data_IF_982272375442
#
_entry.id   IF_982272375442
#
_cell.length_a   1.000
_cell.length_b   1.000
_cell.length_c   1.000
_cell.angle_alpha   90.00
_cell.angle_beta   90.00
_cell.angle_gamma   90.00
#
_symmetry.space_group_name_H-M   'P 1'
#
loop_
_entity.id
_entity.type
_entity.pdbx_description
1 polymer ?
#
# COMPACT_ATOMS: atom_id res chain seq x y z
N UNK A 1 12.24 -0.36 -13.47
CA UNK A 1 10.76 -0.52 -12.57
C UNK A 1 9.53 -1.25 -13.71
N UNK A 2 9.37 -2.41 -13.37
CA UNK A 2 8.10 -2.43 -14.50
C UNK A 2 7.06 -3.63 -13.86
N UNK A 3 7.53 -3.93 -12.78
CA UNK A 3 6.24 -4.92 -11.83
C UNK A 3 5.91 -4.02 -10.90
N UNK A 4 4.43 -3.90 -10.71
CA UNK A 4 3.55 -3.27 -9.84
C UNK A 4 3.30 -3.59 -8.14
N UNK A 5 3.81 -5.18 -8.03
CA UNK A 5 3.74 -5.81 -6.99
C UNK A 5 2.15 -5.69 -6.48
N UNK A 6 1.28 -6.03 -6.97
CA UNK A 6 -0.29 -5.76 -6.73
C UNK A 6 -0.56 -4.36 -6.63
N UNK A 7 -0.06 -3.63 -6.90
CA UNK A 7 -0.53 -2.17 -6.73
C UNK A 7 -0.89 -1.82 -9.10
N UNK A 8 -1.75 -0.68 -8.98
CA UNK A 8 -2.21 -0.07 -10.20
C UNK A 8 -0.87 -0.26 -11.16
N UNK A 9 -0.09 0.48 -10.51
CA UNK A 9 0.89 1.08 -11.48
C UNK A 9 2.55 1.04 -10.08
N UNK A 10 3.04 0.61 -11.37
CA UNK A 10 4.86 0.54 -9.89
C UNK A 10 5.03 1.93 -9.16
N UNK A 11 4.95 3.23 -10.11
CA UNK A 11 4.35 4.44 -9.09
C UNK A 11 3.82 4.87 -8.01
N UNK A 12 2.71 3.97 -7.85
CA UNK A 12 1.79 4.07 -6.57
C UNK A 12 2.66 3.05 -5.54
N UNK A 13 3.15 1.74 -6.13
CA UNK A 13 4.30 1.20 -5.12
C UNK A 13 5.11 2.05 -4.58
N UNK A 14 6.20 2.98 -5.17
CA UNK A 14 6.90 3.85 -4.87
C UNK A 14 6.40 4.78 -3.67
N UNK A 15 5.01 5.42 -4.32
CA UNK A 15 4.78 6.41 -3.48
C UNK A 15 3.96 5.57 -2.21
N UNK A 16 3.64 4.31 -2.43
CA UNK A 16 3.06 3.68 -0.96
C UNK A 16 4.70 3.53 0.42
N UNK A 17 5.74 3.32 -0.23
CA UNK A 17 7.04 2.92 0.14
C UNK A 17 7.52 4.35 0.73
N UNK A 18 7.58 5.06 0.02
CA UNK A 18 7.82 6.38 0.84
C UNK A 18 6.60 7.19 1.44
N UNK A 19 5.39 7.61 1.78
CA UNK A 19 4.61 7.54 2.73
C UNK A 19 4.31 6.87 3.81
N UNK A 20 4.65 5.47 4.06
CA UNK A 20 5.40 4.42 4.54
C UNK A 20 6.22 4.97 5.11
N UNK A 21 7.35 5.15 4.99
CA UNK A 21 8.81 5.37 5.33
C UNK A 21 8.44 6.52 6.51
N UNK A 22 8.15 7.43 5.31
CA UNK A 22 8.18 8.86 6.10
C UNK A 22 7.84 9.34 7.20
N UNK A 23 6.35 8.79 6.89
CA UNK A 23 5.55 8.84 7.82
C UNK A 23 6.00 7.95 9.57
N UNK A 24 6.74 6.81 9.28
CA UNK A 24 7.02 6.18 10.06
C UNK A 24 8.29 7.18 11.10
N UNK A 25 9.03 8.05 10.00
CA UNK A 25 10.51 8.28 10.71
C UNK A 25 9.82 9.74 11.54
N UNK A 26 8.93 10.31 11.28
CA UNK A 26 7.94 11.17 11.80
C UNK A 26 7.95 10.99 13.72
N UNK A 27 7.25 9.38 14.20
CA UNK A 27 7.11 9.33 15.20
C UNK A 27 7.98 8.31 15.69
N UNK A 28 8.81 7.66 15.01
CA UNK A 28 9.41 6.60 15.45
C UNK A 28 10.97 7.02 15.68
N UNK A 29 11.78 7.46 16.27
CA UNK A 29 12.99 7.24 16.43
C UNK A 29 13.95 6.15 15.72
N UNK A 30 13.82 5.10 15.53
CA UNK A 30 14.03 3.72 15.14
C UNK A 30 13.03 2.91 14.36
N UNK A 31 13.91 2.85 12.55
CA UNK A 31 12.65 2.58 11.52
C UNK A 31 13.84 1.63 10.56
N UNK A 32 13.93 0.63 11.28
CA UNK A 32 14.89 -0.51 10.34
C UNK A 32 14.18 -0.79 8.91
N UNK A 33 15.10 -0.87 8.00
CA UNK A 33 14.29 -2.00 6.59
C UNK A 33 15.07 -2.88 5.99
N UNK A 34 14.60 -3.71 6.26
CA UNK A 34 14.76 -5.27 5.67
C UNK A 34 14.70 -5.25 4.05
N UNK A 35 15.68 -6.19 3.37
CA UNK A 35 15.76 -5.50 1.76
C UNK A 35 16.68 -7.01 1.21
N UNK A 36 16.96 -6.78 -0.19
CA UNK A 36 17.67 -7.41 -0.94
C UNK A 36 18.21 -6.37 -1.76
N UNK A 37 19.25 -6.29 -2.44
CA UNK A 37 20.36 -5.64 -2.79
C UNK A 37 19.42 -4.44 -4.09
N UNK A 38 18.33 -5.30 -4.75
CA UNK A 38 17.37 -4.40 -5.28
C UNK A 38 16.28 -3.36 -4.67
N UNK A 39 16.32 -4.23 -3.70
CA UNK A 39 15.15 -2.95 -2.54
C UNK A 39 16.02 -1.80 -2.32
N UNK A 40 16.92 -2.22 -1.83
CA UNK A 40 18.43 -1.15 -1.08
C UNK A 40 18.40 -0.48 -2.56
N UNK A 41 19.31 -0.88 -3.65
CA UNK A 41 19.32 0.37 -4.93
C UNK A 41 17.80 1.24 -5.39
N UNK A 42 16.64 0.77 -5.20
CA UNK A 42 15.66 1.65 -5.33
C UNK A 42 15.51 2.39 -4.05
N UNK A 43 15.42 2.01 -3.03
CA UNK A 43 14.09 3.01 -1.89
C UNK A 43 15.69 3.57 -1.10
N UNK A 44 16.66 2.97 -1.17
CA UNK A 44 17.65 4.05 -0.45
C UNK A 44 18.77 4.77 -1.07
N UNK A 45 19.00 4.29 -2.61
CA UNK A 45 20.23 4.81 -3.33
C UNK A 45 19.15 5.65 -4.29
N UNK A 46 18.41 5.15 -4.72
CA UNK A 46 17.84 6.34 -5.92
C UNK A 46 16.39 6.96 -4.99
N UNK A 47 15.54 6.58 -3.98
CA UNK A 47 14.62 7.50 -3.50
C UNK A 47 15.19 8.06 -2.02
N UNK A 48 16.52 7.71 -1.79
CA UNK A 48 16.85 8.19 -0.33
C UNK A 48 16.14 8.73 0.59
N UNK A 49 15.14 7.10 0.84
CA UNK A 49 14.41 7.10 2.43
C UNK A 49 14.80 6.71 3.22
N UNK A 50 14.34 7.87 4.83
CA UNK A 50 15.45 8.46 5.54
C UNK A 50 14.66 7.25 6.66
N UNK A 51 15.39 5.97 6.48
CA UNK A 51 15.28 4.31 7.35
C UNK A 51 16.39 4.55 7.94
N UNK A 52 16.50 4.70 9.48
CA UNK A 52 17.73 4.88 9.88
C UNK A 52 18.57 3.55 9.94
N UNK A 53 18.47 2.44 9.77
CA UNK A 53 19.63 1.01 9.29
C UNK A 53 18.37 0.31 8.17
N UNK A 54 19.20 -0.13 7.52
CA UNK A 54 19.20 -1.17 6.38
C UNK A 54 20.02 -2.08 6.37
N UNK A 55 19.26 -3.54 6.41
CA UNK A 55 20.03 -4.72 6.17
C UNK A 55 19.39 -5.47 5.02
N UNK A 56 20.42 -5.50 4.30
CA UNK A 56 20.33 -6.27 3.22
C UNK A 56 20.79 -8.18 3.28
N UNK A 57 19.41 -8.89 3.38
CA UNK A 57 19.20 -10.47 3.56
C UNK A 57 19.23 -10.76 2.42
N UNK A 58 17.84 -10.66 1.52
CA UNK A 58 16.98 -11.61 0.65
C UNK A 58 17.57 -11.43 -0.56
N UNK A 59 18.92 -11.38 -0.75
CA UNK A 59 19.48 -11.47 -2.26
C UNK A 59 19.46 -13.48 -2.33
N UNK A 60 19.95 -14.32 -1.49
CA UNK A 60 20.31 -15.01 -1.92
C UNK A 60 18.91 -16.11 -0.83
N UNK A 61 17.64 -15.46 -1.19
CA UNK A 61 16.83 -15.96 0.07
C UNK A 61 16.05 -17.64 -0.97
N UNK A 62 15.85 -18.79 -0.22
CA UNK A 62 15.54 -19.83 -1.22
C UNK A 62 14.60 -19.84 -0.75
N UNK A 63 14.09 -18.82 -1.35
CA UNK A 63 12.07 -19.30 -1.49
C UNK A 63 11.32 -18.52 -2.81
N UNK A 64 10.29 -19.33 -3.34
CA UNK A 64 9.70 -19.32 -4.42
C UNK A 64 8.88 -18.14 -3.92
N UNK A 65 9.29 -16.95 -5.28
CA UNK A 65 8.08 -15.96 -4.96
C UNK A 65 6.44 -15.80 -5.17
N UNK A 66 5.87 -17.06 -4.66
CA UNK A 66 4.87 -17.01 -4.30
C UNK A 66 4.70 -17.05 -2.39
N UNK A 67 5.57 -17.65 -2.20
CA UNK A 67 5.87 -17.31 -0.50
C UNK A 67 6.18 -15.71 -0.13
N UNK A 68 5.41 -14.93 -0.59
CA UNK A 68 5.86 -13.43 0.12
C UNK A 68 5.75 -13.16 1.47
N UNK A 69 5.00 -13.94 2.59
CA UNK A 69 5.33 -13.98 4.05
C UNK A 69 6.66 -14.90 4.51
N UNK A 70 7.15 -15.55 3.44
CA UNK A 70 8.49 -16.52 3.74
C UNK A 70 9.61 -14.84 4.59
N UNK A 71 10.13 -13.64 3.54
CA UNK A 71 10.90 -12.43 4.21
C UNK A 71 10.37 -12.25 5.23
N UNK A 72 9.53 -12.13 5.76
CA UNK A 72 8.56 -11.61 6.78
C UNK A 72 9.29 -12.26 8.05
N UNK A 73 8.73 -13.86 8.32
CA UNK A 73 9.19 -14.48 9.41
C UNK A 73 10.77 -14.21 9.72
N UNK A 74 11.26 -14.63 8.41
CA UNK A 74 12.81 -14.58 8.43
C UNK A 74 13.31 -12.95 8.98
N UNK A 75 13.10 -12.34 8.61
CA UNK A 75 13.00 -10.89 9.66
C UNK A 75 12.82 -11.11 10.73
N UNK A 76 11.45 -11.13 11.20
CA UNK A 76 11.39 -11.43 12.55
C UNK A 76 12.47 -12.64 13.67
N UNK A 77 12.33 -13.66 12.91
CA UNK A 77 13.79 -14.71 13.75
C UNK A 77 14.95 -14.44 13.58
N UNK A 78 15.29 -13.02 12.98
CA UNK A 78 16.81 -12.44 13.16
C UNK A 78 16.55 -11.05 14.20
N UNK A 79 15.62 -10.87 14.49
CA UNK A 79 15.09 -10.10 15.47
C UNK A 79 15.78 -10.60 16.89
N UNK A 80 16.80 -9.12 17.99
CA UNK A 80 16.92 -9.89 19.08
C UNK A 80 16.56 -8.83 20.09
N UNK A 81 15.67 -7.80 20.04
CA UNK A 81 15.28 -6.54 20.68
C UNK A 81 13.77 -6.30 20.16
N UNK A 82 12.57 -6.19 21.43
CA UNK A 82 11.58 -5.92 20.96
C UNK A 82 11.01 -4.96 19.52
N UNK A 83 10.33 -5.63 19.09
CA UNK A 83 9.88 -4.87 17.67
C UNK A 83 8.31 -4.98 17.73
N UNK A 84 7.84 -4.08 16.41
CA UNK A 84 6.89 -4.16 15.51
C UNK A 84 7.09 -3.91 14.43
N UNK A 85 6.94 -4.98 13.35
CA UNK A 85 6.60 -5.02 12.05
C UNK A 85 5.43 -4.42 11.25
N UNK A 86 5.60 -3.23 10.27
CA UNK A 86 4.64 -2.92 9.27
C UNK A 86 5.20 -2.99 8.11
N UNK A 87 3.92 -3.20 7.73
CA UNK A 87 4.05 -3.16 5.97
C UNK A 87 4.32 -2.24 5.19
N UNK A 88 5.18 -1.87 4.21
CA UNK A 88 5.23 -1.08 3.43
C UNK A 88 3.76 -0.39 2.41
N UNK A 89 2.73 -0.60 2.99
CA UNK A 89 1.39 -0.44 2.57
C UNK A 89 0.82 0.13 3.58
N UNK A 90 1.39 0.27 4.63
CA UNK A 90 0.46 1.21 6.18
C UNK A 90 0.95 2.37 6.48
N UNK A 91 0.16 3.75 6.20
CA UNK A 91 0.62 5.19 6.45
C UNK A 91 0.17 5.54 7.71
N UNK A 92 1.05 6.39 8.07
CA UNK A 92 1.04 6.96 9.68
C UNK A 92 0.37 8.21 9.87
N UNK A 93 -0.71 9.01 10.17
CA UNK A 93 -0.93 10.05 10.96
C UNK A 93 -0.42 10.54 12.29
N UNK A 94 -0.44 9.64 13.20
CA UNK A 94 0.29 9.60 14.48
C UNK A 94 0.81 8.04 14.94
N UNK A 95 1.74 8.26 16.05
CA UNK A 95 1.99 7.08 16.93
C UNK A 95 1.06 6.17 17.52
N UNK A 96 1.39 4.89 17.64
CA UNK A 96 0.62 3.86 18.04
C UNK A 96 0.67 4.35 19.93
N UNK A 97 -0.44 3.88 20.53
CA UNK A 97 -0.92 3.97 22.02
C UNK A 97 0.18 3.44 22.77
N UNK A 98 1.11 3.79 23.97
CA UNK A 98 1.86 3.83 24.80
C UNK A 98 1.66 2.01 25.27
N UNK A 99 0.50 1.65 25.45
CA UNK A 99 -0.31 0.17 25.71
C UNK A 99 -0.57 -0.45 24.35
N UNK A 100 -0.44 0.01 23.20
CA UNK A 100 0.10 -0.88 22.64
C UNK A 100 1.20 -1.27 21.99
N UNK A 101 2.50 -0.58 22.21
CA UNK A 101 3.86 -0.70 22.14
C UNK A 101 4.35 -1.67 23.58
N UNK A 102 3.62 -1.33 24.14
CA UNK A 102 4.19 -2.50 25.89
C UNK A 102 3.55 -3.67 25.28
N UNK A 103 2.85 -3.81 24.36
CA UNK A 103 1.97 -5.50 23.79
C UNK A 103 2.99 -6.67 24.72
N UNK A 104 2.79 -7.74 24.80
CA UNK A 104 3.80 -8.72 24.83
C UNK A 104 3.27 -9.44 23.61
N UNK A 105 2.50 -9.67 22.86
CA UNK A 105 2.08 -9.99 21.37
C UNK A 105 1.51 -8.79 20.88
N UNK A 106 1.95 -8.49 19.65
CA UNK A 106 1.04 -7.10 18.84
C UNK A 106 0.67 -8.03 17.20
N UNK A 107 -0.20 -7.16 16.98
CA UNK A 107 -1.11 -8.10 15.78
C UNK A 107 -1.81 -6.89 15.09
N UNK A 108 -2.45 -6.50 14.01
CA UNK A 108 -3.29 -5.60 13.62
C UNK A 108 -4.15 -5.40 14.10
N UNK A 109 -5.40 -6.16 13.63
CA UNK A 109 -6.32 -6.67 14.28
C UNK A 109 -6.69 -8.06 14.05
N UNK A 110 -7.26 -8.69 15.02
CA UNK A 110 -8.50 -9.93 14.84
C UNK A 110 -9.00 -10.20 13.82
N UNK A 111 -8.61 -10.88 13.18
CA UNK A 111 -9.85 -11.65 11.51
C UNK A 111 -10.31 -12.52 11.94
N UNK A 112 -11.28 -12.63 11.91
CA UNK A 112 -12.38 -13.95 11.66
C UNK A 112 -12.99 -14.38 10.75
N UNK A 113 -12.26 -15.52 10.24
CA UNK A 113 -11.83 -16.62 8.95
C UNK A 113 -13.33 -16.82 8.54
N UNK A 114 -13.57 -16.51 7.50
CA UNK A 114 -15.01 -16.58 6.55
C UNK A 114 -15.01 -18.16 6.35
N UNK A 115 -16.22 -18.13 4.81
CA UNK A 115 -15.93 -19.50 3.98
C UNK A 115 -14.87 -19.17 3.07
N UNK A 116 -14.45 -18.47 2.84
CA UNK A 116 -13.11 -17.80 1.91
C UNK A 116 -11.57 -18.24 2.83
N UNK A 117 -11.62 -18.29 3.98
CA UNK A 117 -10.24 -19.35 4.79
C UNK A 117 -10.76 -20.42 5.11
N UNK A 118 -11.85 -20.71 5.32
CA UNK A 118 -12.51 -22.25 5.26
C UNK A 118 -11.77 -22.91 4.02
N UNK A 119 -12.36 -22.49 2.94
CA UNK A 119 -11.98 -23.08 1.71
C UNK A 119 -10.76 -23.23 1.40
N UNK A 120 -9.65 -22.06 1.61
CA UNK A 120 -8.14 -22.30 1.40
C UNK A 120 -7.85 -22.78 2.25
N UNK A 121 -7.90 -23.43 3.80
CA UNK A 121 -7.81 -24.26 4.67
C UNK A 121 -8.15 -25.93 4.46
N UNK A 122 -8.88 -25.86 4.23
CA UNK A 122 -9.70 -27.14 3.80
C UNK A 122 -8.84 -28.12 2.92
N UNK A 123 -7.97 -27.16 1.80
CA UNK A 123 -7.18 -27.48 0.77
C UNK A 123 -6.21 -27.91 1.54
N UNK A 124 -5.63 -26.90 2.27
CA UNK A 124 -4.24 -27.60 3.18
C UNK A 124 -4.77 -28.70 3.99
N UNK A 125 -6.12 -29.15 4.69
CA UNK A 125 -6.12 -29.92 5.30
C UNK A 125 -6.21 -31.67 4.83
N UNK A 126 -7.10 -31.19 3.60
CA UNK A 126 -6.65 -32.31 2.17
C UNK A 126 -5.06 -32.71 2.15
N UNK A 127 -4.27 -31.93 2.15
CA UNK A 127 -2.53 -32.85 2.16
C UNK A 127 -2.32 -33.14 3.25
N UNK A 128 -1.61 -34.08 2.66
CA UNK A 128 -0.79 -35.18 3.79
C UNK A 128 0.58 -34.24 4.70
N UNK A 129 -0.08 -33.12 4.62
CA UNK A 129 1.49 -31.66 5.03
C UNK A 129 1.17 -32.59 6.81
N UNK A 130 2.99 -32.79 7.45
CA UNK A 130 3.27 -32.62 8.36
C UNK A 130 2.70 -31.43 9.65
N UNK A 131 1.93 -31.40 10.54
CA UNK A 131 2.10 -30.25 11.03
C UNK A 131 1.72 -30.21 12.84
N UNK A 132 1.88 -29.63 13.59
CA UNK A 132 1.38 -29.76 14.96
C UNK A 132 0.39 -29.33 15.00
N UNK A 133 -0.29 -30.56 16.34
CA UNK A 133 -1.43 -31.03 16.59
C UNK A 133 -2.47 -29.52 16.67
N UNK A 134 -1.73 -28.99 17.81
CA UNK A 134 -2.51 -27.43 17.80
C UNK A 134 -2.92 -26.87 16.54
N UNK A 135 -2.37 -26.80 15.51
CA UNK A 135 -2.18 -26.25 14.45
C UNK A 135 -3.76 -27.10 13.87
N UNK A 136 -3.45 -28.22 13.01
CA UNK A 136 -4.18 -28.89 12.90
C UNK A 136 -5.98 -28.63 13.98
N UNK A 137 -5.93 -28.65 15.15
CA UNK A 137 -7.20 -28.25 15.62
C UNK A 137 -7.36 -27.43 15.68
N UNK A 138 -7.05 -25.92 15.26
CA UNK A 138 -7.19 -24.66 14.88
C UNK A 138 -8.15 -24.51 13.57
N UNK A 139 -6.96 -25.60 12.45
CA UNK A 139 -7.61 -25.35 11.30
C UNK A 139 -9.35 -26.00 11.14
N UNK A 140 -9.51 -27.01 11.29
CA UNK A 140 -10.48 -27.86 11.77
C UNK A 140 -11.95 -27.43 11.97
N UNK A 141 -11.63 -26.54 12.68
CA UNK A 141 -12.96 -25.20 13.05
C UNK A 141 -13.74 -24.61 12.05
N UNK A 142 -14.94 -24.31 12.72
CA UNK A 142 -15.81 -24.06 11.86
C UNK A 142 -15.50 -22.66 11.67
N UNK A 143 -14.82 -21.61 12.11
CA UNK A 143 -14.40 -20.09 12.52
C UNK A 143 -12.71 -20.52 12.71
N UNK A 144 -11.84 -19.94 11.44
CA UNK A 144 -10.89 -20.48 11.63
C UNK A 144 -10.28 -18.52 12.54
N UNK A 145 -9.42 -18.83 13.78
CA UNK A 145 -9.16 -17.61 13.89
C UNK A 145 -7.84 -17.03 13.19
N UNK A 146 -7.35 -15.60 13.10
CA UNK A 146 -6.27 -15.29 12.50
C UNK A 146 -6.03 -14.27 12.91
N UNK A 147 -4.76 -13.22 13.04
CA UNK A 147 -4.49 -12.01 12.83
C UNK A 147 -3.92 -11.15 11.60
N UNK A 148 -4.63 -10.10 10.88
CA UNK A 148 -4.12 -9.23 10.05
C UNK A 148 -2.85 -8.87 10.57
N UNK A 149 -1.41 -9.36 10.00
CA UNK A 149 -0.02 -9.13 9.81
C UNK A 149 0.10 -7.46 9.30
N UNK A 150 -0.55 -6.74 8.92
CA UNK A 150 0.09 -5.70 8.73
C UNK A 150 1.18 -4.98 9.62
N UNK A 151 0.56 -5.28 11.64
CA UNK A 151 1.36 -4.85 11.96
C UNK A 151 1.22 -6.42 12.49
N UNK A 152 2.69 -6.68 13.21
CA UNK A 152 3.10 -7.92 13.72
C UNK A 152 4.34 -7.65 14.70
N UNK A 153 4.36 -8.10 16.19
CA UNK A 153 5.58 -8.02 16.82
C UNK A 153 5.16 -8.61 18.63
N UNK A 154 6.23 -7.68 19.03
CA UNK A 154 5.82 -7.73 20.25
C UNK A 154 6.98 -7.58 21.42
N UNK A 155 6.98 -7.34 22.51
CA UNK A 155 7.94 -7.92 23.95
C UNK A 155 8.06 -8.99 23.95
N UNK A 156 7.55 -9.88 23.85
CA UNK A 156 8.01 -11.41 24.08
C UNK A 156 8.77 -11.98 22.66
N UNK A 157 10.04 -11.67 22.44
CA UNK A 157 10.67 -12.55 21.56
C UNK A 157 10.65 -14.06 21.81
N UNK A 158 10.54 -14.86 22.78
CA UNK A 158 10.88 -15.88 22.97
C UNK A 158 9.51 -16.68 22.21
N UNK A 159 8.50 -15.96 22.57
CA UNK A 159 7.24 -16.88 21.73
C UNK A 159 7.47 -16.19 20.01
N UNK A 160 8.12 -15.23 19.45
CA UNK A 160 8.25 -14.83 18.23
C UNK A 160 9.08 -15.42 17.38
N UNK A 161 10.37 -16.24 18.21
CA UNK A 161 11.29 -17.14 18.10
C UNK A 161 10.73 -18.34 17.89
N UNK A 162 9.77 -19.24 18.94
CA UNK A 162 9.05 -20.37 18.44
C UNK A 162 8.07 -20.38 17.32
N UNK A 163 7.33 -19.31 17.22
CA UNK A 163 6.45 -18.96 15.75
C UNK A 163 7.40 -19.07 14.72
N UNK A 164 8.48 -18.57 14.62
CA UNK A 164 9.70 -18.40 13.30
C UNK A 164 10.10 -19.95 13.36
N UNK A 165 10.23 -20.79 14.21
CA UNK A 165 10.70 -21.73 14.18
C UNK A 165 9.94 -22.80 13.89
N UNK A 166 8.45 -22.97 13.93
CA UNK A 166 7.54 -23.52 13.73
C UNK A 166 7.16 -23.46 12.22
N UNK A 167 7.11 -22.25 11.75
CA UNK A 167 6.97 -21.88 10.65
C UNK A 167 7.83 -22.11 9.56
N UNK A 168 9.30 -22.73 10.17
CA UNK A 168 10.34 -22.92 9.13
C UNK A 168 10.28 -24.09 9.33
N UNK A 169 10.25 -25.03 10.12
CA UNK A 169 9.88 -26.73 10.72
C UNK A 169 8.72 -26.90 9.42
N UNK A 170 7.64 -26.41 9.51
CA UNK A 170 6.64 -26.65 9.03
C UNK A 170 6.96 -26.47 6.79
N UNK A 171 7.70 -25.69 6.69
CA UNK A 171 8.20 -25.39 5.52
C UNK A 171 9.74 -26.59 5.02
N UNK A 172 10.19 -27.05 5.63
CA UNK A 172 11.17 -27.79 5.78
C UNK A 172 10.32 -29.14 5.59
N UNK A 173 9.57 -29.55 7.07
CA UNK A 173 9.07 -31.30 6.54
C UNK A 173 8.14 -31.10 5.40
N UNK A 174 7.61 -30.05 4.94
CA UNK A 174 6.48 -30.33 3.80
C UNK A 174 7.44 -29.78 2.20
N UNK A 175 8.24 -29.79 2.41
CA UNK A 175 9.78 -29.47 0.97
C UNK A 175 8.44 -27.98 0.24
N UNK A 176 8.34 -27.13 0.60
CA UNK A 176 7.56 -26.25 0.22
C UNK A 176 8.36 -25.18 -0.57
N UNK A 177 9.81 -25.39 -0.20
CA UNK A 177 11.05 -24.67 -0.82
C UNK A 177 11.49 -25.06 -2.28
N UNK A 178 10.59 -26.68 -2.48
CA UNK A 178 11.19 -27.14 -4.11
C UNK A 178 10.41 -26.77 -4.74
N UNK A 179 11.48 -25.88 -5.53
CA UNK A 179 10.78 -25.51 -7.18
C UNK A 179 10.48 -26.35 -7.84
N UNK A 180 10.61 -27.84 -7.74
CA UNK A 180 10.01 -28.80 -8.55
C UNK A 180 9.04 -29.17 -8.31
N UNK A 181 8.65 -29.24 -6.95
CA UNK A 181 7.26 -29.48 -6.04
C UNK A 181 5.94 -28.84 -6.61
N UNK A 182 5.35 -30.33 -6.99
CA UNK A 182 4.00 -30.01 -8.17
C UNK A 182 2.57 -29.13 -7.21
N UNK A 183 3.12 -28.91 -5.81
CA UNK A 183 2.50 -27.65 -5.07
C UNK A 183 3.05 -26.59 -4.29
N UNK A 184 3.87 -25.72 -5.51
CA UNK A 184 4.71 -24.93 -5.20
C UNK A 184 3.68 -23.29 -5.85
N UNK A 185 2.83 -23.79 -6.46
CA UNK A 185 1.68 -22.78 -6.63
C UNK A 185 0.64 -22.13 -5.28
N UNK A 186 0.66 -23.31 -4.46
CA UNK A 186 -0.02 -23.29 -3.08
C UNK A 186 0.23 -21.92 -2.16
N UNK A 187 -0.90 -21.27 -2.43
CA UNK A 187 -0.77 -19.81 -1.31
C UNK A 187 -0.86 -20.14 0.33
N UNK A 188 0.00 -20.48 0.74
CA UNK A 188 0.51 -21.02 2.67
C UNK A 188 0.53 -19.59 3.24
N UNK A 189 0.93 -18.70 2.09
CA UNK A 189 1.22 -17.28 3.25
C UNK A 189 -0.14 -16.90 4.63
N UNK A 190 -1.42 -16.89 4.65
CA UNK A 190 -1.89 -16.39 5.60
C UNK A 190 -2.25 -17.30 6.49
N UNK A 191 -1.65 -18.98 6.77
CA UNK A 191 -1.20 -20.02 7.31
C UNK A 191 -0.27 -19.53 8.34
N UNK A 192 1.00 -19.24 7.49
CA UNK A 192 1.89 -18.91 8.05
C UNK A 192 1.74 -17.68 8.66
N UNK A 193 1.72 -16.22 8.32
CA UNK A 193 1.82 -15.10 8.86
C UNK A 193 0.72 -14.61 9.77
N UNK A 194 -0.45 -15.57 9.51
CA UNK A 194 -1.82 -15.32 10.25
C UNK A 194 -2.22 -16.35 11.11
N UNK A 195 -2.68 -16.82 10.92
CA UNK A 195 -3.39 -18.15 11.49
C UNK A 195 -2.83 -19.09 12.59
N UNK A 196 -1.15 -19.28 11.81
CA UNK A 196 -0.09 -19.97 13.01
C UNK A 196 -0.06 -19.17 14.01
N UNK A 197 0.32 -17.85 13.67
CA UNK A 197 0.29 -17.14 14.97
C UNK A 197 -1.14 -17.32 15.60
N UNK A 198 -2.13 -16.69 15.36
CA UNK A 198 -3.09 -16.75 16.18
C UNK A 198 -3.56 -18.38 17.24
N UNK A 199 -3.04 -19.14 16.29
CA UNK A 199 -3.45 -20.95 17.00
C UNK A 199 -2.04 -20.78 17.88
N UNK A 200 -1.01 -20.20 18.02
CA UNK A 200 0.04 -20.70 18.53
C UNK A 200 -0.47 -20.05 20.24
N UNK A 201 -0.71 -18.27 19.89
CA UNK A 201 -1.22 -17.73 20.76
C UNK A 201 -2.18 -17.94 21.87
N UNK A 202 -3.06 -18.74 21.05
CA UNK A 202 -3.91 -19.58 22.07
C UNK A 202 -3.27 -20.52 22.24
N UNK A 203 -2.85 -21.63 21.90
CA UNK A 203 -2.35 -22.90 22.24
C UNK A 203 -1.30 -22.82 23.88
N UNK A 204 -0.65 -21.38 23.73
CA UNK A 204 0.60 -20.83 24.82
C UNK A 204 -0.32 -19.96 25.82
N UNK A 205 -1.59 -19.67 25.89
CA UNK A 205 -2.46 -18.83 26.97
C UNK A 205 -2.23 -17.52 26.73
N UNK A 206 -1.22 -17.12 25.49
CA UNK A 206 -0.76 -15.60 25.49
C UNK A 206 -2.15 -14.75 24.55
N UNK A 207 -2.46 -13.19 25.62
CA UNK A 207 -3.20 -12.18 24.69
C UNK A 207 -2.46 -11.44 23.39
N UNK A 208 -2.94 -11.74 22.72
CA UNK A 208 -2.10 -10.28 21.63
C UNK A 208 -3.07 -8.88 21.41
N UNK A 209 -2.31 -8.18 21.89
CA UNK A 209 -2.86 -6.77 21.65
C UNK A 209 -2.76 -6.18 20.29
N UNK A 210 -4.08 -6.38 19.44
CA UNK A 210 -4.91 -4.94 18.75
C UNK A 210 -4.54 -3.91 18.55
N UNK A 211 -3.82 -3.35 17.47
CA UNK A 211 -3.32 -1.74 17.05
C UNK A 211 -4.65 -1.59 16.92
N UNK A 212 -5.84 -2.21 15.94
CA UNK A 212 -7.39 -1.76 15.71
C UNK A 212 -7.88 -2.61 16.48
N UNK A 213 -8.53 -2.01 17.45
CA UNK A 213 -9.52 -3.02 18.39
C UNK A 213 -10.78 -3.73 18.09
N UNK A 214 -10.94 -4.07 16.93
CA UNK A 214 -12.00 -4.53 16.58
C UNK A 214 -11.24 -6.15 15.49
N UNK A 215 -12.63 -7.01 15.67
CA UNK A 215 -12.91 -8.21 14.83
C UNK A 215 -12.86 -7.85 13.41
N UNK A 216 -12.25 -8.30 12.78
CA UNK A 216 -13.15 -8.04 11.11
C UNK A 216 -12.86 -9.14 10.46
N UNK A 217 -13.74 -9.61 9.61
CA UNK A 217 -13.94 -11.06 8.58
C UNK A 217 -13.15 -10.63 7.60
N UNK A 218 -12.17 -11.70 7.58
CA UNK A 218 -11.25 -11.98 6.34
C UNK A 218 -11.30 -11.08 4.70
N UNK A 219 -12.99 -10.49 4.30
CA UNK A 219 -13.21 -10.01 3.58
C UNK A 219 -13.53 -8.42 4.00
N UNK A 220 -13.84 -8.38 5.37
CA UNK A 220 -14.57 -6.96 5.77
C UNK A 220 -13.73 -5.45 5.87
N UNK A 221 -12.58 -5.96 4.97
CA UNK A 221 -11.72 -4.32 4.55
C UNK A 221 -12.00 -3.49 3.75
N UNK A 222 -13.21 -2.70 4.62
CA UNK A 222 -13.96 -1.49 3.71
C UNK A 222 -12.98 -0.05 3.41
N UNK A 223 -13.40 0.54 2.42
CA UNK A 223 -12.52 1.83 1.74
C UNK A 223 -12.56 3.18 3.30
N UNK A 224 -13.45 3.37 4.12
CA UNK A 224 -13.68 3.95 5.00
C UNK A 224 -12.72 3.78 6.13
N UNK A 225 -12.76 2.34 6.70
CA UNK A 225 -12.11 2.66 7.99
C UNK A 225 -10.69 2.28 7.58
N UNK A 226 -10.27 1.72 6.30
CA UNK A 226 -8.54 1.30 6.21
C UNK A 226 -8.11 2.42 4.53
N UNK A 227 -8.90 2.66 4.43
CA UNK A 227 -8.17 3.30 2.84
C UNK A 227 -9.11 5.07 2.71
N UNK A 228 -9.29 5.48 3.34
CA UNK A 228 -9.95 6.58 2.89
C UNK A 228 -8.99 7.95 3.16
N UNK A 229 -8.25 8.13 2.40
CA UNK A 229 -7.12 9.31 2.36
C UNK A 229 -7.67 10.79 2.73
N UNK A 230 -8.69 10.57 2.63
CA UNK A 230 -9.03 12.07 3.09
C UNK A 230 -9.27 12.38 4.81
N UNK A 231 -9.71 10.91 5.28
CA UNK A 231 -9.70 11.06 6.86
C UNK A 231 -8.38 10.70 7.44
N UNK A 232 -7.12 11.28 6.58
CA UNK A 232 -5.69 10.77 7.04
C UNK A 232 -5.20 11.03 8.52
N UNK A 233 -5.31 12.31 8.53
CA UNK A 233 -5.34 13.20 9.39
C UNK A 233 -6.35 12.73 10.45
N UNK A 234 -7.41 11.84 10.24
CA UNK A 234 -8.10 11.55 11.78
C UNK A 234 -7.73 10.42 12.62
N UNK A 235 -7.57 9.55 11.54
CA UNK A 235 -7.01 8.00 12.37
C UNK A 235 -5.69 7.93 12.36
N UNK A 236 -5.62 6.82 12.99
CA UNK A 236 -3.73 6.35 13.43
C UNK A 236 -2.90 5.98 12.10
N UNK A 237 -3.74 5.72 11.14
CA UNK A 237 -2.96 5.15 10.33
C UNK A 237 -4.14 4.39 9.34
N UNK A 238 -3.61 4.45 8.10
CA UNK A 238 -4.28 3.17 6.80
C UNK A 238 -3.39 2.46 6.77
N UNK A 239 -4.39 1.44 5.73
CA UNK A 239 -3.70 -0.18 5.54
C UNK A 239 -4.04 -0.14 4.18
N UNK A 240 -3.59 -0.17 2.79
CA UNK A 240 -4.11 -0.67 1.54
C UNK A 240 -4.21 -1.90 1.06
N UNK A 241 -4.76 -2.84 1.88
CA UNK A 241 -5.11 -3.96 1.18
C UNK A 241 -5.64 -4.09 0.29
N UNK A 242 -5.14 -5.81 -0.88
CA UNK A 242 -5.59 -6.11 -1.57
C UNK A 242 -6.13 -5.21 -2.45
N UNK A 243 -7.24 -5.64 -2.89
CA UNK A 243 -7.75 -5.33 -4.06
C UNK A 243 -8.08 -3.48 -3.90
N UNK A 244 -7.88 -2.84 -3.10
CA UNK A 244 -7.50 -1.63 -2.90
C UNK A 244 -6.36 -0.58 -3.58
N UNK A 245 -5.39 -1.33 -3.56
CA UNK A 245 -4.05 -0.93 -4.41
C UNK A 245 -4.67 -1.18 -5.84
N UNK A 246 -5.15 -1.73 -6.87
CA UNK A 246 -6.18 -1.11 -7.74
C UNK A 246 -6.75 -0.38 -8.07
N UNK A 247 -6.89 0.34 -7.01
CA UNK A 247 -8.41 1.60 -7.19
C UNK A 247 -7.21 2.51 -7.77
N UNK A 248 -7.94 3.32 -8.84
CA UNK A 248 -6.78 4.54 -9.19
C UNK A 248 -7.31 5.60 -8.26
N UNK A 249 -8.62 5.84 -7.97
CA UNK A 249 -8.80 7.18 -6.99
C UNK A 249 -8.21 7.25 -5.80
N UNK A 250 -8.12 5.20 -5.16
CA UNK A 250 -7.40 5.66 -3.93
C UNK A 250 -5.95 6.15 -3.98
N UNK A 251 -5.39 5.14 -5.69
CA UNK A 251 -3.87 5.57 -5.35
C UNK A 251 -3.45 6.68 -6.00
N UNK A 252 -4.59 7.87 -6.23
CA UNK A 252 -4.07 9.29 -7.10
C UNK A 252 -4.54 9.89 -5.47
N UNK A 253 -5.27 9.50 -4.25
CA UNK A 253 -5.15 9.70 -3.20
C UNK A 253 -3.82 9.51 -2.70
N UNK A 254 -3.66 8.76 -2.44
CA UNK A 254 -2.15 8.71 -1.99
C UNK A 254 -1.02 9.35 -2.37
N UNK A 255 -1.08 9.52 -4.00
CA UNK A 255 -0.29 10.26 -4.37
C UNK A 255 -0.13 11.99 -3.56
N UNK A 256 -1.53 12.38 -3.86
CA UNK A 256 -2.07 13.60 -3.28
C UNK A 256 -1.51 13.72 -1.74
N UNK A 257 -1.66 12.77 -0.93
CA UNK A 257 -1.31 13.24 0.28
C UNK A 257 0.35 13.31 0.30
N UNK A 258 1.11 12.33 -0.59
CA UNK A 258 2.95 12.16 -0.37
C UNK A 258 3.08 13.53 -1.13
N UNK A 259 2.09 13.98 -1.86
CA UNK A 259 2.76 15.69 -2.35
C UNK A 259 2.23 16.83 -1.39
N UNK A 260 1.33 16.29 -0.69
CA UNK A 260 0.53 17.11 0.24
C UNK A 260 2.10 17.25 1.52
N UNK A 261 2.38 16.47 2.04
CA UNK A 261 3.19 16.50 3.24
C UNK A 261 4.51 16.32 2.63
N UNK A 262 4.85 15.46 1.62
CA UNK A 262 6.52 15.23 1.40
C UNK A 262 6.63 15.49 -0.30
N UNK A 263 6.87 17.01 -0.26
CA UNK A 263 6.74 17.03 -1.91
C UNK A 263 7.84 16.58 -2.55
N UNK A 264 9.21 16.62 -2.11
CA UNK A 264 10.44 15.83 -2.73
C UNK A 264 10.42 14.81 -3.13
N UNK A 265 10.12 14.13 -2.03
CA UNK A 265 9.85 12.51 -2.51
C UNK A 265 8.44 12.23 -3.57
N UNK A 266 7.49 12.97 -3.48
CA UNK A 266 6.74 13.03 -4.59
C UNK A 266 7.46 13.06 -5.92
N UNK A 267 7.83 14.45 -6.12
CA UNK A 267 8.68 14.70 -6.80
C UNK A 267 9.69 13.48 -7.46
N UNK A 268 10.56 12.94 -6.89
CA UNK A 268 11.81 12.29 -7.17
C UNK A 268 11.07 11.37 -8.15
N UNK A 269 10.07 10.11 -7.21
CA UNK A 269 9.02 9.55 -7.77
C UNK A 269 8.33 9.65 -9.55
N UNK A 270 7.77 10.78 -9.16
CA UNK A 270 7.28 11.10 -10.42
C UNK A 270 7.76 10.94 -11.90
N UNK A 271 9.25 11.59 -11.46
CA UNK A 271 10.40 11.76 -12.16
C UNK A 271 10.96 10.31 -13.17
N UNK A 272 10.59 9.48 -12.05
CA UNK A 272 11.06 7.81 -12.66
C UNK A 272 9.81 7.41 -13.42
N UNK A 273 9.06 7.76 -13.56
CA UNK A 273 7.66 7.67 -14.26
C UNK A 273 7.16 8.81 -15.15
N UNK A 274 8.12 9.50 -16.82
CA UNK A 274 8.25 10.94 -17.26
C UNK A 274 6.97 10.20 -18.02
N UNK A 275 6.65 9.01 -18.61
CA UNK A 275 5.49 8.84 -19.40
C UNK A 275 4.59 9.10 -19.12
N UNK A 276 4.20 8.55 -17.54
CA UNK A 276 2.98 8.78 -17.29
C UNK A 276 2.36 10.12 -16.47
N UNK A 277 3.73 10.90 -16.49
CA UNK A 277 3.18 12.36 -15.83
C UNK A 277 3.77 13.37 -16.80
N UNK A 278 3.44 13.61 -17.90
CA UNK A 278 4.22 14.02 -19.29
C UNK A 278 4.53 15.53 -18.89
N UNK A 279 3.68 15.99 -18.21
CA UNK A 279 3.42 17.41 -18.23
C UNK A 279 4.76 17.82 -16.69
N UNK A 280 5.35 17.19 -15.78
CA UNK A 280 6.15 17.08 -14.81
C UNK A 280 7.60 16.12 -15.00
N UNK A 281 7.62 14.99 -16.08
CA UNK A 281 8.54 14.34 -16.59
C UNK A 281 8.97 14.68 -17.74
N UNK A 282 9.08 16.46 -18.10
CA UNK A 282 9.35 17.17 -19.15
C UNK A 282 9.70 16.63 -20.48
N UNK A 283 8.52 15.72 -20.63
CA UNK A 283 8.16 14.78 -21.81
C UNK A 283 7.23 15.60 -23.04
N UNK A 284 8.00 15.80 -23.96
CA UNK A 284 7.58 16.82 -25.33
C UNK A 284 6.57 16.34 -25.49
N UNK A 285 5.46 17.05 -25.37
CA UNK A 285 4.15 16.82 -26.13
C UNK A 285 3.94 16.93 -27.28
N UNK A 286 3.72 16.19 -28.16
CA UNK A 286 3.55 15.90 -29.31
C UNK A 286 2.09 15.93 -29.64
N UNK A 287 1.44 16.98 -30.69
CA UNK A 287 0.11 16.79 -30.78
C UNK A 287 -0.52 15.07 -31.24
N UNK A 288 -1.88 14.58 -30.97
CA UNK A 288 -2.19 13.85 -31.28
C UNK A 288 -2.46 13.72 -33.14
N UNK A 289 -2.27 12.50 -33.82
CA UNK A 289 -2.49 12.56 -35.11
C UNK A 289 -4.37 12.76 -35.48
N UNK A 290 -4.43 13.54 -36.93
CA UNK A 290 -6.26 14.04 -36.87
C UNK A 290 -6.71 12.76 -37.78
N UNK A 291 -8.12 12.69 -37.41
CA UNK A 291 -9.36 12.62 -38.22
C UNK A 291 -10.46 13.78 -38.35
N UNK A 292 -10.74 14.12 -39.38
CA UNK A 292 -11.61 15.39 -39.62
C UNK A 292 -12.44 15.61 -39.06
N UNK A 293 -12.93 15.90 -38.09
CA UNK A 293 -14.61 16.57 -37.92
C UNK A 293 -14.78 17.52 -37.45
N UNK A 294 -15.26 18.80 -37.71
CA UNK A 294 -14.90 20.36 -37.33
C UNK A 294 -14.78 20.46 -36.16
N UNK A 295 -15.41 19.80 -35.34
CA UNK A 295 -15.18 20.61 -33.40
C UNK A 295 -14.27 19.97 -33.58
N UNK A 296 -13.48 18.72 -34.13
CA UNK A 296 -11.92 17.92 -33.67
C UNK A 296 -11.16 19.04 -33.86
N UNK A 297 -11.14 19.70 -35.34
CA UNK A 297 -10.35 20.81 -36.07
C UNK A 297 -10.15 21.63 -34.55
N UNK A 298 -11.25 22.43 -34.84
CA UNK A 298 -11.17 23.61 -33.05
C UNK A 298 -10.97 23.56 -32.38
N UNK A 299 -10.81 21.69 -31.10
CA UNK A 299 -10.19 21.97 -30.15
C UNK A 299 -9.16 21.34 -29.88
N UNK A 300 -8.73 20.96 -31.41
CA UNK A 300 -7.16 20.87 -32.04
C UNK A 300 -6.19 22.11 -32.06
N UNK A 301 -6.62 22.92 -32.64
CA UNK A 301 -6.51 24.49 -32.59
C UNK A 301 -6.14 25.40 -31.48
N UNK A 302 -7.71 24.44 -30.27
CA UNK A 302 -7.27 25.72 -28.93
C UNK A 302 -6.50 24.64 -28.06
N UNK A 303 -6.43 23.33 -28.67
CA UNK A 303 -5.44 22.34 -28.01
C UNK A 303 -4.07 22.71 -28.38
N UNK A 304 -3.64 22.95 -29.08
CA UNK A 304 -2.34 23.56 -29.84
C UNK A 304 -1.77 24.98 -29.37
N UNK A 305 -2.72 25.81 -29.42
CA UNK A 305 -2.94 27.28 -28.68
C UNK A 305 -1.98 27.23 -27.16
N UNK A 306 -3.12 26.39 -26.39
CA UNK A 306 -2.77 26.15 -24.70
C UNK A 306 -1.56 25.52 -24.90
N UNK A 307 -1.26 24.51 -25.58
CA UNK A 307 0.36 24.14 -25.27
C UNK A 307 1.13 24.84 -25.46
N UNK A 308 1.30 25.93 -26.59
CA UNK A 308 2.30 26.75 -27.37
C UNK A 308 2.23 27.82 -25.86
N UNK A 309 0.93 28.23 -25.72
CA UNK A 309 0.72 29.07 -24.43
C UNK A 309 1.56 28.72 -23.15
N UNK A 310 1.63 27.07 -22.74
CA UNK A 310 2.00 26.36 -20.86
C UNK A 310 3.11 25.67 -21.72
N UNK A 311 4.01 25.58 -22.69
CA UNK A 311 4.99 24.60 -23.49
C UNK A 311 6.53 25.44 -22.08
N UNK A 312 6.41 26.39 -21.93
CA UNK A 312 7.65 27.65 -21.25
C UNK A 312 7.15 27.38 -19.96
N UNK A 313 6.32 26.96 -19.08
CA UNK A 313 5.59 26.75 -17.76
C UNK A 313 7.00 26.13 -17.49
N UNK A 314 7.97 26.66 -16.33
CA UNK A 314 9.25 25.75 -15.46
C UNK A 314 7.80 24.71 -14.75
N UNK A 315 9.12 23.56 -14.46
CA UNK A 315 8.46 22.23 -13.62
C UNK A 315 7.87 22.61 -12.57
N UNK A 316 8.98 23.92 -12.07
CA UNK A 316 8.76 24.17 -10.62
C UNK A 316 7.46 25.22 -10.44
N UNK A 317 7.20 25.73 -11.40
CA UNK A 317 6.00 26.51 -11.56
C UNK A 317 4.43 25.16 -11.05
N UNK A 318 4.78 24.08 -11.97
CA UNK A 318 3.66 23.21 -12.26
C UNK A 318 3.81 22.18 -10.58
N UNK A 319 4.92 22.00 -10.41
CA UNK A 319 4.87 21.41 -9.23
C UNK A 319 4.11 22.22 -7.86
N UNK A 320 4.30 23.74 -7.93
CA UNK A 320 3.92 24.60 -6.92
C UNK A 320 2.22 24.09 -6.94
N UNK A 321 1.61 24.05 -7.84
CA UNK A 321 0.36 24.20 -8.47
C UNK A 321 -0.34 22.96 -7.85
N UNK A 322 0.30 21.89 -8.50
CA UNK A 322 0.19 20.39 -7.69
C UNK A 322 0.00 20.26 -6.14
N UNK A 323 0.48 20.92 -5.95
CA UNK A 323 0.94 20.98 -3.99
C UNK A 323 -0.17 21.60 -3.80
N UNK A 324 -0.15 23.02 -4.57
CA UNK A 324 -2.06 23.88 -3.82
C UNK A 324 -3.02 22.44 -4.10
N UNK A 325 -3.42 22.14 -5.06
CA UNK A 325 -4.14 21.13 -5.95
C UNK A 325 -5.16 20.17 -4.74
N UNK A 326 -3.33 19.60 -3.82
CA UNK A 326 -3.40 18.71 -3.09
C UNK A 326 -4.24 18.56 -1.85
N UNK A 327 -4.06 20.41 -1.43
CA UNK A 327 -4.36 20.66 -0.26
C UNK A 327 -5.90 20.67 -0.18
N UNK A 328 -6.64 20.12 -0.76
CA UNK A 328 -8.16 20.26 -0.53
C UNK A 328 -8.78 19.35 0.24
N UNK A 329 -8.47 18.26 0.69
CA UNK A 329 -8.74 17.33 1.81
C UNK A 329 -9.34 18.44 2.75
N UNK A 330 -8.13 19.28 3.33
CA UNK A 330 -8.29 20.19 4.20
C UNK A 330 -9.73 21.33 4.06
N UNK A 331 -9.72 21.40 2.96
CA UNK A 331 -11.62 21.90 3.15
C UNK A 331 -12.20 21.07 3.07
N UNK A 332 -12.35 19.67 2.66
CA UNK A 332 -13.54 19.08 2.42
C UNK A 332 -13.80 18.28 4.11
N UNK A 333 -12.86 18.33 4.93
CA UNK A 333 -12.80 18.09 6.41
C UNK A 333 -12.78 19.01 7.63
N UNK A 334 -13.02 20.46 6.61
CA UNK A 334 -12.80 21.64 7.61
C UNK A 334 -14.48 21.82 8.18
N UNK A 335 -14.58 22.43 9.46
CA UNK A 335 -16.34 22.99 10.00
C UNK A 335 -16.42 24.05 8.69
N UNK A 336 -17.60 24.19 8.66
CA UNK A 336 -18.79 25.02 8.27
C UNK A 336 -17.94 26.54 8.37
N UNK A 337 -17.86 26.97 9.44
CA UNK A 337 -16.92 28.01 9.56
C UNK A 337 -15.95 28.25 8.63
N UNK A 338 -15.04 27.61 9.29
CA UNK A 338 -13.81 27.34 7.91
C UNK A 338 -13.43 26.98 7.00
N UNK A 339 -15.02 26.49 6.16
CA UNK A 339 -14.97 26.20 4.58
C UNK A 339 -15.96 27.78 4.09
N UNK A 340 -16.40 28.35 4.91
CA UNK A 340 -16.89 29.78 4.66
C UNK A 340 -16.15 31.07 4.23
N UNK A 341 -14.78 30.62 5.17
CA UNK A 341 -13.65 31.71 5.33
C UNK A 341 -13.19 31.36 3.99
N UNK A 342 -12.57 29.75 3.33
CA UNK A 342 -12.06 29.52 2.30
C UNK A 342 -12.42 30.29 0.64
N UNK A 343 -11.42 30.67 -0.03
CA UNK A 343 -12.21 31.30 -1.16
C UNK A 343 -11.13 30.56 -2.41
N UNK A 344 -11.88 29.72 -3.43
CA UNK A 344 -11.71 28.38 -4.45
C UNK A 344 -11.03 29.43 -5.11
N UNK A 345 -9.81 29.47 -5.77
CA UNK A 345 -9.10 30.28 -6.19
C UNK A 345 -8.87 29.18 -8.09
N UNK A 346 -9.23 29.93 -8.66
CA UNK A 346 -9.17 29.25 -10.38
C UNK A 346 -7.63 29.27 -10.60
N UNK A 347 -7.64 27.92 -11.41
CA UNK A 347 -5.80 27.90 -11.52
C UNK A 347 -5.92 28.68 -12.67
N UNK A 348 -4.55 29.04 -13.54
CA UNK A 348 -4.73 29.95 -14.14
C UNK A 348 -4.03 29.30 -15.42
N UNK A 349 -3.69 27.87 -15.33
CA UNK A 349 -3.21 26.93 -16.27
C UNK A 349 -4.55 26.09 -16.63
N UNK A 350 -5.73 26.22 -16.20
CA UNK A 350 -6.96 25.51 -16.14
C UNK A 350 -7.74 26.45 -17.23
N UNK A 351 -8.04 25.49 -18.91
CA UNK A 351 -9.16 26.42 -19.77
C UNK A 351 -9.91 25.78 -20.07
N UNK A 352 -11.10 26.15 -20.73
CA UNK A 352 -12.19 25.46 -20.60
C UNK A 352 -12.43 25.90 -22.15
N UNK A 353 -12.77 24.71 -23.07
CA UNK A 353 -13.05 24.57 -24.43
C UNK A 353 -14.46 24.27 -24.37
N UNK A 354 -15.26 25.30 -24.64
CA UNK A 354 -16.49 25.06 -25.23
C UNK A 354 -16.74 25.38 -26.48
N UNK A 355 -17.94 23.81 -26.46
CA UNK A 355 -18.33 23.19 -28.24
C UNK A 355 -18.86 24.87 -28.65
N UNK A 356 -18.43 25.05 -29.91
CA UNK A 356 -18.98 25.63 -30.50
C UNK A 356 -20.41 25.20 -31.18
N UNK A 357 -21.55 25.92 -30.40
CA UNK A 357 -23.16 25.29 -31.02
C UNK A 357 -23.25 25.83 -32.26
N UNK A 358 -23.05 24.98 -33.06
CA UNK A 358 -23.31 25.60 -34.65
C UNK A 358 -24.56 25.49 -35.08
N UNK A 359 -25.69 26.63 -34.77
CA UNK A 359 -27.13 26.88 -35.33
C UNK A 359 -27.13 26.02 -36.57
N UNK A 360 -28.77 25.97 -36.42
CA UNK A 360 -29.66 25.20 -37.21
C UNK A 360 -29.64 24.06 -37.59
N UNK A 361 -30.44 23.21 -36.82
CA UNK A 361 -31.30 22.20 -37.48
C UNK A 361 -32.74 22.47 -37.86
N UNK A 362 -32.85 23.35 -39.19
CA UNK A 362 -34.14 22.91 -39.73
C UNK A 362 -34.50 21.99 -39.60
N UNK A 363 -35.13 20.50 -38.99
CA UNK A 363 -36.00 19.78 -39.24
C UNK A 363 -37.39 20.09 -39.88
N UNK A 364 -36.55 20.19 -41.51
CA UNK A 364 -37.69 20.09 -42.68
C UNK A 364 -38.22 18.37 -42.43
N UNK A 365 -39.51 18.02 -42.15
CA UNK A 365 -39.88 16.77 -42.25
C UNK A 365 -40.11 16.45 -43.13
N UNK A 366 -40.24 15.49 -44.06
CA UNK A 366 -40.20 14.37 -44.89
C UNK A 366 -40.16 12.93 -44.64
#
# INVERSE_FOLDING_TARGET
>A
MENGFGWFHPQYHLMSWALSCLSLREHYNNVVFYTDSNGYNIFIDLLKLPYTDVVVQYDDLPCPDVHWAYPKFFTYSLQKEPFIHVDGDIHFSCRLDASIESGALIAQNMEMGTQYYKGMMNDLLRRDYRMPEFLRKALERDAILSYNAGFLGGNDLDFIQEYCRIAFQFIDDNGLLDYHSHNISVNNNLLFEQTLFAALAEERGKKVTSVFDMVVPDNGYDYFRFCDFYRFEEVKFLHLLGRHKRNLRICELLGKTLLDRYPEYYKRIVELFPQNNKRLGNVKQTPPDMTIQKCIALYQDYLCDRIADWKDLSTITLYDWEKRLSAYPRFINADRERQSACIIGKNPYASVFEIPITGLIWLNIC
#
